data_IF_277030141429
#
_entry.id   IF_277030141429
#
_cell.length_a   1.000
_cell.length_b   1.000
_cell.length_c   1.000
_cell.angle_alpha   90.00
_cell.angle_beta   90.00
_cell.angle_gamma   90.00
#
_symmetry.space_group_name_H-M   'P 1'
#
loop_
_entity.id
_entity.type
_entity.pdbx_description
1 polymer ?
#
# COMPACT_ATOMS: atom_id res chain seq x y z
N UNK A 1 10.45 -16.48 -9.36
CA UNK A 1 8.93 -15.92 -8.90
C UNK A 1 9.52 -15.39 -8.04
N UNK A 2 9.88 -13.62 -7.67
CA UNK A 2 9.60 -12.90 -6.56
C UNK A 2 9.21 -12.07 -6.62
N UNK A 3 9.32 -10.94 -5.58
CA UNK A 3 8.93 -9.50 -5.21
C UNK A 3 9.99 -8.84 -5.51
N UNK A 4 10.00 -7.54 -6.86
CA UNK A 4 11.15 -6.76 -6.79
C UNK A 4 10.22 -5.39 -6.09
N UNK A 5 10.89 -4.71 -5.46
CA UNK A 5 10.61 -2.87 -4.19
C UNK A 5 11.41 -2.61 -4.94
N UNK A 6 10.73 -1.27 -5.84
CA UNK A 6 11.38 0.37 -6.05
C UNK A 6 10.34 1.01 -5.09
N UNK A 7 11.54 1.89 -4.60
CA UNK A 7 10.75 2.81 -3.73
C UNK A 7 10.67 4.05 -4.79
N UNK A 8 9.27 5.21 -4.70
CA UNK A 8 9.12 6.19 -5.61
C UNK A 8 9.09 7.03 -4.59
N UNK A 9 8.86 7.17 -3.82
CA UNK A 9 8.77 8.08 -2.49
C UNK A 9 9.16 7.60 -1.39
N UNK A 10 10.46 8.30 -0.51
CA UNK A 10 10.97 7.47 0.85
C UNK A 10 9.78 7.84 1.72
N UNK A 11 9.98 6.77 3.00
CA UNK A 11 9.35 7.45 4.33
C UNK A 11 9.94 7.75 4.70
N UNK A 12 9.65 7.48 6.23
CA UNK A 12 10.69 7.89 7.88
C UNK A 12 11.76 7.18 7.82
N UNK A 13 12.10 5.88 7.31
CA UNK A 13 13.05 4.91 7.51
C UNK A 13 13.16 4.46 8.66
N UNK A 14 11.92 4.69 9.51
CA UNK A 14 12.05 4.18 11.26
C UNK A 14 10.71 3.30 11.29
N UNK A 15 9.80 3.79 10.94
CA UNK A 15 8.73 2.98 11.14
C UNK A 15 8.06 1.45 10.31
N UNK A 16 8.10 0.79 10.77
CA UNK A 16 8.13 -0.51 10.21
C UNK A 16 6.82 -1.70 10.70
N UNK A 17 5.88 -2.15 10.10
CA UNK A 17 4.86 -2.88 10.34
C UNK A 17 5.66 -4.20 10.77
N UNK A 18 4.91 -4.61 12.51
CA UNK A 18 5.55 -5.68 13.10
C UNK A 18 3.97 -6.59 12.55
N UNK A 19 4.54 -7.98 12.63
CA UNK A 19 3.59 -8.90 13.28
C UNK A 19 2.46 -9.10 13.71
N UNK A 20 1.08 -8.82 13.08
CA UNK A 20 0.07 -8.47 13.73
C UNK A 20 -1.14 -7.61 13.59
N UNK A 21 -0.09 -6.47 13.43
CA UNK A 21 -0.61 -5.09 12.79
C UNK A 21 -1.55 -5.19 11.20
N UNK A 22 -2.45 -4.01 11.11
CA UNK A 22 -3.07 -3.82 10.25
C UNK A 22 -2.75 -2.75 9.29
N UNK A 23 -2.23 -2.79 8.30
CA UNK A 23 -1.39 -1.84 7.38
C UNK A 23 -2.75 -1.47 7.01
N UNK A 24 -2.42 0.01 6.88
CA UNK A 24 -3.78 1.13 5.87
C UNK A 24 -2.10 1.66 4.80
N UNK A 25 -3.10 1.28 3.71
CA UNK A 25 -2.26 1.00 2.11
C UNK A 25 -3.19 2.04 1.02
N UNK A 26 -2.86 2.49 0.08
CA UNK A 26 -3.37 3.15 -0.83
C UNK A 26 -2.68 2.32 -2.11
N UNK A 27 -3.27 1.81 -2.76
CA UNK A 27 -2.92 0.89 -3.75
C UNK A 27 -3.59 0.96 -5.04
N UNK A 28 -2.77 0.61 -6.33
CA UNK A 28 -3.33 0.37 -7.94
C UNK A 28 -2.36 -0.85 -7.98
N UNK A 29 -3.40 -1.80 -8.46
CA UNK A 29 -2.86 -2.75 -9.07
C UNK A 29 -2.90 -3.21 -10.55
N UNK A 30 -2.18 -3.25 -11.12
CA UNK A 30 -1.91 -3.45 -12.50
C UNK A 30 -1.11 -4.54 -13.34
N UNK A 31 -1.33 -5.22 -14.16
CA UNK A 31 -0.95 -6.31 -15.70
C UNK A 31 0.47 -5.54 -15.86
N UNK A 32 1.04 -6.77 -16.80
CA UNK A 32 2.80 -6.25 -16.40
C UNK A 32 2.18 -5.21 -18.35
N UNK A 33 1.43 -5.82 -18.64
CA UNK A 33 0.90 -4.75 -19.96
C UNK A 33 0.51 -3.54 -19.82
N UNK A 34 0.28 -2.56 -18.19
CA UNK A 34 -0.55 -1.40 -17.82
C UNK A 34 -1.64 -2.11 -17.51
N UNK A 35 -2.53 -2.22 -17.51
CA UNK A 35 -3.79 -2.83 -17.55
C UNK A 35 -3.93 -2.89 -16.02
N UNK A 36 -4.64 -1.39 -15.48
CA UNK A 36 -5.28 -2.08 -14.03
C UNK A 36 -6.66 -3.13 -13.84
N UNK A 37 -6.20 -3.44 -13.22
CA UNK A 37 -6.84 -4.88 -12.46
C UNK A 37 -7.92 -4.70 -11.26
N UNK A 38 -7.16 -3.55 -10.34
CA UNK A 38 -8.18 -3.99 -8.82
C UNK A 38 -7.24 -1.94 -8.26
N UNK A 39 -7.84 -1.44 -7.35
CA UNK A 39 -7.78 -0.04 -7.00
C UNK A 39 -8.39 0.22 -5.57
N UNK A 40 -7.54 0.68 -4.99
CA UNK A 40 -8.45 1.29 -3.66
C UNK A 40 -8.87 2.21 -4.53
N UNK A 41 -10.66 2.31 -3.51
CA UNK A 41 -11.58 3.65 -4.08
C UNK A 41 -11.18 4.93 -3.36
N UNK A 42 -11.43 5.94 -4.46
CA UNK A 42 -11.11 7.84 -3.79
C UNK A 42 -11.38 8.18 -2.27
N UNK A 43 -12.61 7.20 -2.04
CA UNK A 43 -13.37 7.70 -0.88
C UNK A 43 -13.14 7.35 0.64
N UNK A 44 -12.03 5.80 0.72
CA UNK A 44 -12.06 5.81 1.79
C UNK A 44 -10.65 6.60 2.76
N UNK A 45 -11.24 7.77 2.85
CA UNK A 45 -10.14 8.71 3.96
C UNK A 45 -10.71 8.32 5.01
N UNK A 46 -9.86 7.78 6.21
CA UNK A 46 -10.22 7.59 7.21
C UNK A 46 -11.04 6.41 7.65
N UNK A 47 -11.14 5.70 8.00
CA UNK A 47 -11.57 4.21 8.84
C UNK A 47 -10.69 4.91 10.34
N UNK A 48 -11.85 4.92 11.74
CA UNK A 48 -11.40 5.03 12.72
C UNK A 48 -9.62 4.80 13.08
N UNK A 49 -8.51 5.65 13.52
CA UNK A 49 -7.59 5.12 14.16
C UNK A 49 -7.74 4.68 15.61
N UNK A 50 -7.64 3.51 15.76
CA UNK A 50 -7.19 3.04 16.87
C UNK A 50 -6.26 3.64 17.52
N UNK A 51 -6.62 4.48 18.82
CA UNK A 51 -5.86 5.08 19.71
C UNK A 51 -4.25 4.33 20.73
#
# INVERSE_FOLDING_TARGET
MGVEVETISPGDGRTFPKKGQTCVVHYIGMLQNGKKFNSFPPDTQNGPHPS
#
